data_IF_121177328057
#
_entry.id   IF_121177328057
#
_cell.length_a   1.000
_cell.length_b   1.000
_cell.length_c   1.000
_cell.angle_alpha   90.00
_cell.angle_beta   90.00
_cell.angle_gamma   90.00
#
_symmetry.space_group_name_H-M   'P 1'
#
loop_
_entity.id
_entity.type
_entity.pdbx_description
1 polymer ?
#
# COMPACT_ATOMS: atom_id res chain seq x y z
N UNK A 1 -18.47 14.12 -24.25
CA UNK A 1 -17.80 13.09 -24.37
C UNK A 1 -16.31 12.75 -23.84
N UNK A 2 -16.13 11.70 -23.65
CA UNK A 2 -14.30 11.32 -23.95
C UNK A 2 -13.74 11.47 -25.27
N UNK A 3 -12.86 11.96 -25.41
CA UNK A 3 -12.10 11.58 -26.93
C UNK A 3 -11.52 10.87 -26.86
N UNK A 4 -10.70 9.99 -25.90
CA UNK A 4 -10.07 9.06 -25.60
C UNK A 4 -9.91 8.83 -24.41
N UNK A 5 -9.51 7.09 -24.30
CA UNK A 5 -9.69 6.34 -22.96
C UNK A 5 -8.51 5.53 -22.85
N UNK A 6 -7.46 5.65 -21.91
CA UNK A 6 -6.82 4.05 -21.78
C UNK A 6 -7.06 3.91 -20.69
N UNK A 7 -6.83 2.09 -20.90
CA UNK A 7 -7.71 1.61 -19.69
C UNK A 7 -5.69 0.66 -19.74
N UNK A 8 -5.89 0.16 -18.11
CA UNK A 8 -4.65 -0.87 -17.65
C UNK A 8 -5.49 -2.45 -17.20
N UNK A 9 -5.97 -3.12 -17.88
CA UNK A 9 -6.69 -3.96 -17.62
C UNK A 9 -5.99 -5.27 -16.75
N UNK A 10 -4.63 -4.91 -16.58
CA UNK A 10 -4.20 -5.67 -15.45
C UNK A 10 -4.29 -5.59 -14.04
N UNK A 11 -5.59 -4.51 -14.16
CA UNK A 11 -5.91 -3.91 -12.48
C UNK A 11 -7.42 -4.37 -12.68
N UNK A 12 -7.82 -5.60 -13.46
CA UNK A 12 -9.55 -6.48 -13.45
C UNK A 12 -8.37 -7.88 -12.63
N UNK A 13 -9.65 -8.54 -12.28
CA UNK A 13 -9.05 -9.47 -12.05
C UNK A 13 -8.95 -10.60 -12.85
N UNK A 14 -7.64 -11.24 -12.93
CA UNK A 14 -7.68 -12.21 -14.65
C UNK A 14 -6.85 -11.18 -15.02
N UNK A 15 -6.53 -10.05 -14.93
CA UNK A 15 -5.84 -9.09 -15.72
C UNK A 15 -4.50 -9.16 -15.77
N UNK A 16 -3.70 -9.36 -14.86
CA UNK A 16 -2.24 -9.14 -15.03
C UNK A 16 -1.61 -10.13 -15.77
N UNK A 17 -0.99 -9.47 -16.78
CA UNK A 17 -0.28 -9.94 -18.15
C UNK A 17 -0.87 -9.61 -19.12
N UNK A 18 -2.00 -8.42 -19.32
CA UNK A 18 -2.74 -8.27 -20.91
C UNK A 18 -2.17 -6.81 -21.14
N UNK A 19 -1.94 -6.79 -21.75
CA UNK A 19 -1.16 -5.17 -22.80
C UNK A 19 -2.30 -3.92 -22.03
N UNK A 20 -1.65 -2.59 -22.68
CA UNK A 20 -2.72 -1.66 -22.40
C UNK A 20 -3.78 -1.39 -23.50
N UNK A 21 -4.96 -0.96 -23.50
CA UNK A 21 -6.04 -0.44 -24.20
C UNK A 21 -5.99 1.11 -24.31
N UNK A 22 -5.85 1.16 -25.62
CA UNK A 22 -6.23 2.99 -25.72
C UNK A 22 -7.33 2.62 -26.69
N UNK A 23 -8.43 3.71 -26.77
CA UNK A 23 -9.44 3.97 -27.35
C UNK A 23 -9.47 5.12 -27.74
N UNK A 24 -9.85 5.71 -28.92
CA UNK A 24 -9.95 6.74 -29.87
C UNK A 24 -10.75 7.18 -30.21
N UNK A 25 -11.43 8.29 -30.43
CA UNK A 25 -12.58 8.79 -31.93
C UNK A 25 -11.42 8.96 -32.95
N UNK A 26 -12.00 7.75 -34.12
CA UNK A 26 -11.22 7.79 -35.32
C UNK A 26 -10.94 9.01 -36.29
N UNK A 27 -11.82 10.01 -35.96
CA UNK A 27 -11.82 11.53 -36.26
C UNK A 27 -10.50 12.06 -35.73
N UNK A 28 -10.07 11.86 -34.72
CA UNK A 28 -8.62 12.01 -34.09
C UNK A 28 -7.56 11.72 -34.24
N UNK A 29 -7.44 10.44 -35.35
CA UNK A 29 -6.23 9.77 -35.43
C UNK A 29 -5.60 10.31 -36.99
N UNK A 30 -4.61 11.09 -37.14
CA UNK A 30 -4.73 11.84 -38.13
C UNK A 30 -2.58 11.24 -38.71
N UNK A 31 -2.43 10.57 -38.53
CA UNK A 31 -1.46 9.19 -39.08
C UNK A 31 -1.87 9.09 -40.25
N UNK A 32 -3.21 9.17 -40.94
CA UNK A 32 -3.60 8.45 -42.18
C UNK A 32 -2.51 8.11 -43.33
N UNK A 33 -1.69 9.31 -43.61
CA UNK A 33 -0.43 9.37 -44.56
C UNK A 33 0.47 9.59 -44.06
N UNK A 34 0.98 9.55 -42.54
CA UNK A 34 2.13 9.43 -41.83
C UNK A 34 2.74 8.12 -41.43
N UNK A 35 4.14 7.72 -40.75
CA UNK A 35 4.17 7.00 -39.85
C UNK A 35 3.54 6.35 -39.01
N UNK A 36 3.28 4.94 -38.58
CA UNK A 36 2.44 4.85 -36.86
C UNK A 36 3.49 5.54 -35.56
N UNK A 37 2.49 5.16 -34.73
CA UNK A 37 3.55 5.82 -33.69
C UNK A 37 4.44 4.78 -33.09
N UNK A 38 4.53 3.84 -33.53
CA UNK A 38 5.56 2.70 -33.38
C UNK A 38 5.56 1.96 -35.00
N UNK A 39 6.96 2.30 -36.00
CA UNK A 39 6.82 1.26 -36.61
C UNK A 39 7.61 -0.12 -36.58
N UNK A 40 7.12 -1.22 -37.64
CA UNK A 40 7.62 -2.45 -37.29
C UNK A 40 6.94 -3.62 -38.84
N UNK A 41 7.15 -4.60 -38.20
CA UNK A 41 6.27 -5.78 -39.38
C UNK A 41 4.92 -5.27 -38.85
N UNK A 42 4.09 -6.19 -39.93
CA UNK A 42 2.74 -5.72 -39.66
C UNK A 42 1.99 -4.59 -39.83
N UNK A 43 2.69 -3.73 -40.14
CA UNK A 43 2.28 -1.68 -40.12
C UNK A 43 1.92 -1.74 -41.63
N UNK A 44 2.50 -2.16 -42.04
CA UNK A 44 3.33 -1.86 -43.84
C UNK A 44 2.60 -3.00 -44.47
N UNK A 45 1.82 -2.34 -45.83
CA UNK A 45 1.69 -3.15 -47.08
C UNK A 45 2.68 -3.19 -47.82
N UNK A 46 3.97 -2.25 -47.68
CA UNK A 46 4.78 -2.06 -48.72
C UNK A 46 6.22 -1.26 -48.45
N UNK A 47 7.44 -1.67 -48.25
CA UNK A 47 8.20 -0.93 -47.86
C UNK A 47 9.83 -1.23 -48.88
N UNK A 48 10.20 -0.19 -48.91
CA UNK A 48 12.06 -0.17 -50.08
C UNK A 48 13.06 0.00 -49.57
N UNK A 49 14.09 0.55 -49.91
CA UNK A 49 15.03 0.87 -49.41
C UNK A 49 15.54 2.20 -49.76
N UNK A 50 14.86 2.70 -50.98
CA UNK A 50 15.20 3.88 -52.16
C UNK A 50 14.22 5.34 -51.26
N UNK A 51 13.34 5.27 -50.85
CA UNK A 51 12.49 6.44 -50.61
C UNK A 51 11.32 6.30 -49.82
N UNK A 52 11.59 6.82 -48.42
CA UNK A 52 10.38 6.73 -47.52
C UNK A 52 9.17 7.03 -47.72
N UNK A 53 8.89 7.92 -48.73
CA UNK A 53 7.70 8.72 -49.41
C UNK A 53 6.42 7.46 -50.42
N UNK A 54 7.29 6.07 -50.81
CA UNK A 54 7.15 4.87 -51.74
C UNK A 54 6.05 3.83 -50.65
N UNK A 55 6.47 4.34 -48.76
CA UNK A 55 6.25 3.48 -48.17
C UNK A 55 4.50 3.66 -48.42
N UNK A 56 4.12 2.04 -47.91
CA UNK A 56 2.42 1.98 -48.16
C UNK A 56 1.99 1.38 -46.64
N UNK A 57 1.54 2.08 -45.90
CA UNK A 57 1.16 1.87 -44.80
C UNK A 57 -0.18 0.85 -44.63
N UNK A 58 -0.27 0.13 -43.64
CA UNK A 58 -1.73 -0.60 -43.54
C UNK A 58 -3.31 0.25 -43.28
N UNK A 59 -3.93 0.47 -43.96
CA UNK A 59 -5.43 1.52 -43.64
C UNK A 59 -6.26 1.04 -42.31
N UNK A 60 -5.90 -0.20 -41.98
CA UNK A 60 -6.57 -0.42 -40.99
C UNK A 60 -5.91 0.17 -39.29
N UNK A 61 -6.51 0.96 -38.94
CA UNK A 61 -5.88 2.24 -37.85
C UNK A 61 -5.33 0.68 -36.32
N UNK A 62 -6.18 0.12 -35.93
CA UNK A 62 -5.19 -1.05 -35.33
C UNK A 62 -4.29 -1.79 -35.58
N UNK A 63 -4.82 -2.09 -36.73
CA UNK A 63 -3.38 -3.37 -37.27
C UNK A 63 -2.22 -2.36 -37.20
N UNK A 64 -2.20 -0.87 -37.76
CA UNK A 64 -1.17 -0.52 -37.86
C UNK A 64 -0.16 0.35 -36.17
N UNK A 65 -1.14 0.29 -35.35
CA UNK A 65 -0.58 0.69 -34.36
C UNK A 65 0.15 -0.51 -33.38
N UNK A 66 -0.54 -1.74 -34.41
CA UNK A 66 0.30 -3.35 -33.10
C UNK A 66 1.51 -3.50 -33.81
N UNK A 67 2.45 -2.92 -33.88
CA UNK A 67 3.75 -3.30 -34.34
C UNK A 67 4.56 -4.28 -34.08
N UNK A 68 5.13 -5.29 -34.80
CA UNK A 68 5.44 -6.50 -34.73
C UNK A 68 4.47 -7.44 -34.94
N UNK A 69 5.39 -8.78 -33.38
CA UNK A 69 4.90 -9.60 -33.21
C UNK A 69 3.04 -9.29 -32.16
N UNK A 70 1.61 -9.49 -32.59
CA UNK A 70 0.51 -8.81 -31.39
C UNK A 70 0.67 -9.68 -30.63
N UNK A 71 0.43 -8.99 -29.04
CA UNK A 71 0.23 -9.68 -27.82
C UNK A 71 -0.79 -10.75 -27.99
N UNK A 72 -1.34 -11.31 -28.92
CA UNK A 72 -2.45 -12.80 -29.19
C UNK A 72 -3.02 -13.33 -27.42
N UNK A 73 -2.22 -13.81 -26.95
CA UNK A 73 -2.51 -14.42 -25.56
C UNK A 73 -3.17 -13.34 -25.11
N UNK A 74 -2.18 -12.44 -24.54
CA UNK A 74 -2.33 -11.26 -23.30
C UNK A 74 -3.98 -10.15 -24.21
N UNK A 75 -3.78 -10.04 -25.12
CA UNK A 75 -5.04 -9.85 -26.11
C UNK A 75 -6.56 -11.01 -25.72
N UNK A 76 -6.44 -12.12 -25.81
CA UNK A 76 -7.28 -13.24 -24.71
C UNK A 76 -7.53 -13.01 -23.78
N UNK A 77 -6.44 -13.00 -22.73
CA UNK A 77 -6.55 -12.68 -21.65
C UNK A 77 -7.39 -11.60 -21.31
N UNK A 78 -6.69 -10.33 -21.90
CA UNK A 78 -8.03 -9.34 -21.42
C UNK A 78 -9.32 -9.43 -22.06
N UNK A 79 -9.77 -9.77 -22.82
CA UNK A 79 -10.95 -10.52 -23.14
C UNK A 79 -11.93 -10.90 -21.76
N UNK A 80 -10.53 -12.00 -21.74
CA UNK A 80 -11.69 -12.43 -20.45
C UNK A 80 -11.35 -11.96 -19.15
N UNK A 81 -10.92 -11.31 -18.76
CA UNK A 81 -10.71 -10.20 -17.65
C UNK A 81 -11.99 -9.24 -17.45
N UNK A 82 -11.89 -9.21 -18.99
CA UNK A 82 -13.81 -7.86 -18.87
C UNK A 82 -15.01 -8.96 -19.10
N UNK A 83 -14.76 -10.27 -19.50
CA UNK A 83 -16.16 -11.06 -19.34
C UNK A 83 -16.46 -11.49 -18.26
N UNK A 84 -15.22 -11.85 -17.15
CA UNK A 84 -15.35 -12.28 -15.63
C UNK A 84 -16.22 -10.65 -15.22
N UNK A 85 -15.85 -9.24 -15.37
CA UNK A 85 -16.36 -7.91 -14.75
C UNK A 85 -17.30 -7.82 -15.26
N UNK A 86 -18.06 -7.77 -16.25
CA UNK A 86 -19.21 -8.14 -16.73
C UNK A 86 -20.03 -9.17 -16.38
N UNK A 87 -19.77 -10.28 -16.08
CA UNK A 87 -20.44 -11.31 -15.64
C UNK A 87 -20.95 -10.85 -14.00
N UNK A 88 -19.82 -10.38 -13.37
CA UNK A 88 -19.97 -9.90 -11.65
C UNK A 88 -21.10 -8.67 -11.43
N UNK A 89 -20.87 -7.92 -12.77
CA UNK A 89 -21.29 -6.36 -13.10
C UNK A 89 -20.78 -5.79 -12.33
N UNK A 90 -20.66 -3.98 -13.03
CA UNK A 90 -20.28 -3.11 -12.21
C UNK A 90 -20.84 -2.81 -11.06
N UNK A 91 -22.48 -2.71 -11.39
CA UNK A 91 -22.91 -2.37 -10.16
C UNK A 91 -22.66 -3.22 -8.91
N UNK A 92 -22.38 -4.69 -8.72
CA UNK A 92 -22.55 -5.26 -7.73
C UNK A 92 -20.93 -4.93 -7.07
N UNK A 93 -19.88 -4.87 -8.02
CA UNK A 93 -18.34 -4.14 -7.68
C UNK A 93 -18.75 -2.88 -6.78
N UNK A 94 -19.28 -2.07 -7.39
CA UNK A 94 -19.48 -0.54 -6.82
C UNK A 94 -20.05 -0.64 -5.72
N UNK A 95 -21.08 -1.70 -5.47
CA UNK A 95 -21.77 -1.93 -3.62
C UNK A 95 -21.46 -2.53 -3.21
N UNK A 96 -20.59 -3.71 -3.11
CA UNK A 96 -19.29 -4.05 -2.15
C UNK A 96 -18.11 -3.34 -2.14
N UNK A 97 -17.33 -2.80 -2.94
CA UNK A 97 -16.28 -1.58 -2.90
C UNK A 97 -16.63 -0.72 -1.59
N UNK A 98 -18.15 -0.15 -2.20
CA UNK A 98 -18.65 0.53 -1.30
C UNK A 98 -18.93 0.29 0.18
N UNK A 99 -19.44 -0.95 0.80
CA UNK A 99 -20.08 -1.39 1.43
C UNK A 99 -18.47 -1.21 2.15
N UNK A 100 -17.66 -2.04 1.91
CA UNK A 100 -16.16 -1.90 2.85
C UNK A 100 -15.62 -0.99 3.35
N UNK A 101 -15.32 0.60 2.13
CA UNK A 101 -15.03 1.39 2.38
C UNK A 101 -16.05 2.14 3.68
N UNK A 102 -17.24 2.39 3.73
CA UNK A 102 -17.87 2.54 4.85
C UNK A 102 -17.78 2.04 6.12
N UNK A 103 -17.99 0.64 6.34
CA UNK A 103 -17.70 0.03 7.02
C UNK A 103 -16.12 0.33 7.80
N UNK A 104 -14.92 0.31 7.12
CA UNK A 104 -13.47 0.83 7.24
C UNK A 104 -13.44 2.21 8.06
N UNK A 105 -14.04 3.51 7.19
CA UNK A 105 -14.37 4.14 8.02
C UNK A 105 -14.79 4.40 9.01
N UNK A 106 -16.30 3.88 9.30
CA UNK A 106 -16.72 3.89 10.32
C UNK A 106 -16.13 3.40 11.69
N UNK A 107 -15.58 2.15 11.26
CA UNK A 107 -14.79 1.30 12.51
C UNK A 107 -13.55 2.10 12.82
N UNK A 108 -12.33 2.62 11.88
CA UNK A 108 -11.19 3.41 11.96
C UNK A 108 -11.24 4.97 12.59
N UNK A 109 -11.85 5.43 11.81
CA UNK A 109 -12.31 6.83 12.48
C UNK A 109 -12.12 7.48 13.53
N UNK A 110 -12.81 6.47 14.42
CA UNK A 110 -12.95 7.14 16.19
C UNK A 110 -11.28 7.05 16.66
N UNK A 111 -10.38 5.79 16.17
CA UNK A 111 -9.38 5.75 16.53
C UNK A 111 -8.30 7.17 16.68
N UNK A 112 -7.93 7.71 17.96
CA UNK A 112 -6.93 9.08 17.72
C UNK A 112 -6.12 9.22 16.94
N UNK A 113 -5.02 7.69 17.24
CA UNK A 113 -3.66 6.96 16.41
C UNK A 113 -3.69 6.83 14.97
N UNK A 114 -4.78 7.05 14.53
CA UNK A 114 -4.75 6.55 13.28
C UNK A 114 -5.41 8.24 11.80
N UNK A 115 -4.42 8.94 11.30
CA UNK A 115 -5.34 9.02 10.81
C UNK A 115 -5.19 8.96 9.09
N UNK A 116 -6.68 9.17 8.66
CA UNK A 116 -7.46 8.19 7.65
C UNK A 116 -6.68 9.52 6.27
N UNK A 117 -6.12 9.60 5.61
CA UNK A 117 -5.89 10.62 4.48
C UNK A 117 -7.02 10.89 2.94
N UNK A 118 -7.05 11.98 2.94
CA UNK A 118 -7.83 12.15 1.83
C UNK A 118 -9.56 12.59 2.25
N UNK A 119 -9.89 13.29 1.72
CA UNK A 119 -11.58 13.45 2.53
C UNK A 119 -12.34 12.07 2.75
N UNK A 120 -12.81 12.04 4.06
CA UNK A 120 -14.01 10.77 4.61
C UNK A 120 -15.64 10.88 4.36
N UNK A 121 -15.69 12.41 3.40
CA UNK A 121 -16.80 12.26 3.75
C UNK A 121 -17.25 12.04 1.84
N UNK A 122 -16.31 12.25 0.95
CA UNK A 122 -16.80 12.29 -0.56
C UNK A 122 -16.20 10.73 -0.66
N UNK A 123 -17.53 10.61 -2.34
CA UNK A 123 -17.65 8.97 -2.14
C UNK A 123 -15.99 9.05 -3.11
N UNK A 124 -15.41 7.36 -2.83
CA UNK A 124 -14.15 7.08 -3.19
C UNK A 124 -14.28 5.46 -3.19
N UNK A 125 -13.09 5.55 -3.96
CA UNK A 125 -13.32 3.68 -4.47
C UNK A 125 -12.44 3.14 -2.46
N UNK A 126 -12.61 1.57 -2.42
CA UNK A 126 -12.14 0.48 -1.63
C UNK A 126 -10.55 0.80 -1.29
N UNK A 127 -10.13 2.46 -1.55
CA UNK A 127 -8.34 2.34 -0.85
C UNK A 127 -8.60 3.25 -0.02
N UNK A 128 -7.66 2.35 1.11
CA UNK A 128 -8.10 3.07 2.12
C UNK A 128 -6.29 4.21 2.51
N UNK A 129 -5.70 5.09 2.40
CA UNK A 129 -4.42 5.63 2.82
C UNK A 129 -4.19 6.09 3.89
N UNK A 130 -3.58 6.01 4.83
CA UNK A 130 -3.73 6.25 6.65
C UNK A 130 -2.19 6.67 7.19
N UNK A 131 -2.28 7.47 8.18
CA UNK A 131 -0.80 7.42 9.12
C UNK A 131 -1.49 6.53 10.31
N UNK A 132 -0.17 5.97 11.07
CA UNK A 132 -0.18 5.44 12.41
C UNK A 132 0.80 6.40 12.92
N UNK A 133 -0.05 7.00 14.19
CA UNK A 133 0.64 7.75 14.99
C UNK A 133 1.56 7.04 16.13
N UNK A 134 2.59 7.84 16.78
CA UNK A 134 3.46 6.88 17.51
C UNK A 134 2.39 7.63 19.59
N UNK A 135 2.94 7.51 20.30
CA UNK A 135 2.65 7.94 21.60
C UNK A 135 3.86 8.25 22.50
N UNK A 136 3.97 9.22 23.38
CA UNK A 136 4.28 9.26 24.44
C UNK A 136 3.74 9.71 25.68
N UNK A 137 4.87 9.40 26.74
CA UNK A 137 3.99 9.94 28.12
C UNK A 137 4.48 11.28 27.89
N UNK A 138 3.38 12.20 28.50
CA UNK A 138 4.00 13.87 29.33
C UNK A 138 3.63 14.14 30.65
N UNK A 139 4.31 14.41 31.43
CA UNK A 139 3.82 14.70 32.56
C UNK A 139 3.18 15.88 33.14
N UNK A 140 2.66 16.85 32.15
CA UNK A 140 2.26 18.28 32.22
C UNK A 140 0.34 17.60 32.88
N UNK A 141 -0.15 17.59 33.59
CA UNK A 141 -1.38 17.65 33.83
C UNK A 141 -1.25 18.81 33.86
N UNK A 142 -2.24 18.98 32.52
CA UNK A 142 -3.32 20.20 32.48
C UNK A 142 -4.66 19.68 32.47
N UNK A 143 -5.85 19.44 32.81
CA UNK A 143 -7.10 18.88 32.28
C UNK A 143 -7.66 18.05 33.40
N UNK A 144 -9.16 18.54 34.08
CA UNK A 144 -9.51 17.50 34.76
C UNK A 144 -10.40 17.15 33.82
N UNK A 145 -10.97 16.01 34.19
CA UNK A 145 -11.11 14.90 33.64
C UNK A 145 -11.71 13.26 34.22
N UNK A 146 -12.73 13.53 34.94
CA UNK A 146 -13.28 12.25 35.34
C UNK A 146 -14.19 11.51 33.74
N UNK A 147 -14.03 10.35 33.72
CA UNK A 147 -14.53 9.10 33.42
C UNK A 147 -14.00 7.65 32.86
N UNK A 148 -14.43 6.90 33.58
CA UNK A 148 -14.19 5.56 33.45
C UNK A 148 -14.19 4.64 32.25
N UNK A 149 -13.37 5.32 31.34
CA UNK A 149 -13.25 4.20 30.39
C UNK A 149 -11.93 3.66 30.14
N UNK A 150 -12.11 2.49 31.21
CA UNK A 150 -11.38 1.38 31.63
C UNK A 150 -10.72 0.78 30.62
N UNK A 151 -9.82 0.43 29.60
CA UNK A 151 -9.10 -0.76 29.01
C UNK A 151 -8.37 -0.23 27.77
N UNK A 152 -8.29 0.84 26.95
CA UNK A 152 -7.53 0.42 25.80
C UNK A 152 -6.24 1.75 25.93
N UNK A 153 -6.35 2.61 26.97
CA UNK A 153 -5.58 3.61 27.34
C UNK A 153 -4.02 3.31 27.77
N UNK A 154 -3.85 2.15 29.02
CA UNK A 154 -3.11 1.65 29.13
C UNK A 154 -1.64 1.08 28.36
N UNK A 155 -1.87 1.00 26.97
CA UNK A 155 -0.88 0.70 26.24
C UNK A 155 -0.82 1.53 25.06
N UNK A 156 -1.27 2.97 25.38
CA UNK A 156 -0.92 4.15 24.49
C UNK A 156 -0.57 5.08 25.18
N UNK A 157 0.26 6.03 25.14
CA UNK A 157 0.54 7.48 25.65
C UNK A 157 -0.71 8.33 25.96
N UNK A 158 0.02 9.42 26.42
CA UNK A 158 -1.26 10.26 26.66
C UNK A 158 -0.68 11.78 25.52
N UNK A 159 0.39 11.49 24.69
CA UNK A 159 0.70 12.59 24.13
C UNK A 159 0.88 12.15 22.62
N UNK A 160 0.61 12.65 21.54
CA UNK A 160 0.92 12.17 20.30
C UNK A 160 1.93 12.66 19.79
N UNK A 161 2.79 11.75 19.03
CA UNK A 161 4.33 12.24 18.34
C UNK A 161 4.45 11.78 17.29
N UNK A 162 5.22 12.27 16.14
CA UNK A 162 5.63 11.58 14.67
C UNK A 162 4.91 9.90 14.79
N UNK A 163 4.59 9.97 13.23
CA UNK A 163 4.04 8.95 12.33
C UNK A 163 4.87 8.01 12.47
N UNK A 164 4.53 6.62 12.46
CA UNK A 164 5.09 5.70 12.00
C UNK A 164 5.59 6.07 10.49
N UNK A 165 6.94 5.14 10.48
CA UNK A 165 7.18 5.40 8.82
C UNK A 165 6.25 4.50 7.85
N UNK A 166 5.22 5.39 6.78
CA UNK A 166 4.57 4.16 6.28
C UNK A 166 4.76 2.89 5.43
N UNK A 167 6.01 2.29 4.60
CA UNK A 167 7.10 1.26 4.93
C UNK A 167 7.21 0.28 5.68
N UNK A 168 7.05 1.11 7.29
CA UNK A 168 7.24 0.10 8.34
C UNK A 168 6.38 -0.41 8.66
N UNK A 169 5.06 0.25 9.07
CA UNK A 169 3.66 0.02 8.60
C UNK A 169 3.29 -1.46 8.05
N UNK A 170 3.53 -1.03 6.64
CA UNK A 170 3.55 -2.10 5.55
C UNK A 170 4.17 -3.27 5.84
N UNK A 171 5.72 -2.93 6.40
CA UNK A 171 6.45 -4.15 6.91
C UNK A 171 5.61 -5.09 7.98
N UNK A 172 5.32 -4.27 9.44
CA UNK A 172 4.27 -4.93 10.07
C UNK A 172 3.08 -5.76 10.03
N UNK A 173 2.20 -4.96 8.95
CA UNK A 173 1.50 -5.80 8.32
C UNK A 173 1.35 -6.95 7.77
N UNK A 174 2.67 -6.93 7.16
CA UNK A 174 3.44 -8.77 6.12
C UNK A 174 3.96 -9.12 7.20
N UNK A 175 4.88 -9.35 8.32
CA UNK A 175 5.50 -9.69 8.92
C UNK A 175 4.72 -10.59 10.12
N UNK A 176 4.21 -9.98 10.75
CA UNK A 176 2.64 -10.42 11.88
C UNK A 176 1.68 -10.97 11.47
N UNK A 177 1.25 -10.00 10.17
CA UNK A 177 -0.72 -10.65 9.80
C UNK A 177 -0.33 -11.50 8.46
N UNK A 178 0.76 -11.46 7.67
CA UNK A 178 0.73 -11.81 6.19
C UNK A 178 -0.16 -10.82 5.22
N UNK A 179 -0.47 -9.59 5.88
CA UNK A 179 -1.28 -8.31 5.33
C UNK A 179 -0.26 -7.85 3.94
N UNK A 180 -0.74 -8.09 2.63
CA UNK A 180 0.17 -6.91 1.60
C UNK A 180 -0.41 -5.74 1.76
N UNK A 181 0.28 -4.90 2.48
CA UNK A 181 0.03 -3.39 2.25
C UNK A 181 1.24 -2.75 0.98
N UNK A 182 1.26 -1.54 1.10
CA UNK A 182 1.95 -0.60 0.19
C UNK A 182 2.37 0.46 0.91
N UNK A 183 3.42 0.77 1.18
CA UNK A 183 4.35 2.09 1.82
C UNK A 183 4.35 3.00 0.94
N UNK A 184 4.46 4.52 1.03
CA UNK A 184 5.17 5.40 0.23
C UNK A 184 4.39 6.09 -0.06
N UNK A 185 4.90 6.86 -0.99
CA UNK A 185 3.94 7.93 -1.58
C UNK A 185 2.65 8.04 -3.09
N UNK A 186 2.81 6.62 -3.16
CA UNK A 186 2.12 6.12 -4.07
C UNK A 186 1.72 6.86 -5.37
N UNK A 187 3.32 7.32 -5.97
CA UNK A 187 3.46 7.85 -7.27
C UNK A 187 3.01 9.18 -7.53
N UNK A 188 2.07 10.02 -6.41
CA UNK A 188 1.69 10.66 -6.58
C UNK A 188 2.50 11.96 -5.96
N UNK A 189 3.92 12.20 -5.41
CA UNK A 189 4.21 12.75 -5.14
C UNK A 189 4.01 14.38 -4.78
N UNK A 190 3.63 15.22 -5.64
CA UNK A 190 2.49 16.57 -5.37
C UNK A 190 1.53 16.52 -4.96
N UNK A 191 0.91 15.38 -4.64
CA UNK A 191 -0.13 15.38 -3.78
C UNK A 191 0.29 15.39 -2.59
N UNK A 192 0.83 14.33 -2.57
CA UNK A 192 2.04 13.48 -1.36
C UNK A 192 2.16 14.87 -0.46
N UNK A 193 2.46 16.17 -0.87
CA UNK A 193 3.07 17.62 -0.38
C UNK A 193 1.96 18.21 0.15
N UNK A 194 1.04 18.16 -0.74
CA UNK A 194 -0.19 18.84 0.02
C UNK A 194 -1.25 17.63 0.76
N UNK A 195 -1.39 16.90 0.85
CA UNK A 195 -1.72 15.93 2.10
C UNK A 195 -0.94 15.60 3.16
N UNK A 196 0.16 16.33 3.47
CA UNK A 196 0.84 15.78 4.42
C UNK A 196 1.33 17.43 5.00
N UNK A 197 0.75 18.69 4.44
CA UNK A 197 1.22 19.86 4.55
C UNK A 197 2.44 19.61 4.48
N UNK A 198 3.14 19.54 3.73
CA UNK A 198 4.89 19.39 3.28
C UNK A 198 4.61 20.51 2.59
N UNK A 199 5.40 21.93 3.08
CA UNK A 199 5.54 23.11 2.45
C UNK A 199 7.01 23.75 1.62
N UNK A 200 7.30 24.38 0.81
CA UNK A 200 8.42 24.46 0.02
C UNK A 200 9.78 24.24 1.11
N UNK A 201 9.97 25.03 1.85
CA UNK A 201 11.03 24.82 2.58
C UNK A 201 11.61 22.92 2.83
N UNK A 202 10.47 22.63 3.28
CA UNK A 202 10.49 21.12 3.74
C UNK A 202 10.63 19.99 2.56
N UNK A 203 9.95 20.64 1.25
CA UNK A 203 10.37 19.74 -0.06
C UNK A 203 11.78 20.11 -0.59
N UNK A 204 12.53 21.19 -0.42
CA UNK A 204 13.66 21.03 -0.63
C UNK A 204 14.83 20.61 0.02
N UNK A 205 14.38 20.73 1.24
CA UNK A 205 15.47 20.04 2.24
C UNK A 205 15.30 18.39 1.74
N UNK A 206 13.93 17.93 1.54
CA UNK A 206 14.05 16.60 1.18
C UNK A 206 14.63 16.04 0.13
N UNK A 207 14.25 17.34 -1.08
CA UNK A 207 15.58 17.39 -1.88
C UNK A 207 16.91 17.13 -2.05
N UNK A 208 17.36 17.56 -0.71
CA UNK A 208 18.85 17.85 -0.41
C UNK A 208 19.45 17.04 -0.04
N UNK A 209 17.99 16.13 1.04
CA UNK A 209 18.58 15.21 1.54
C UNK A 209 18.58 13.68 0.73
N UNK A 210 17.95 13.92 -0.38
CA UNK A 210 17.85 12.58 -1.24
C UNK A 210 19.47 12.61 -2.37
N UNK A 211 19.69 13.72 -2.69
CA UNK A 211 20.88 14.09 -3.45
C UNK A 211 22.28 13.53 -2.85
N UNK A 212 22.09 13.51 -1.36
CA UNK A 212 23.09 13.50 -0.35
C UNK A 212 22.93 11.48 -0.59
N UNK A 213 22.04 10.61 -1.17
CA UNK A 213 22.14 9.89 -0.90
C UNK A 213 21.01 9.13 0.10
N UNK A 214 20.07 9.92 0.55
CA UNK A 214 18.98 9.36 1.93
C UNK A 214 18.28 9.45 1.52
N UNK A 215 17.45 8.88 0.21
CA UNK A 215 16.59 8.52 -0.02
C UNK A 215 15.50 8.22 0.81
N UNK A 216 15.44 7.53 1.82
CA UNK A 216 14.29 7.07 2.86
C UNK A 216 13.95 8.08 3.77
N UNK A 217 14.15 9.31 3.58
CA UNK A 217 13.85 10.28 4.09
C UNK A 217 12.17 11.04 3.72
N UNK A 218 11.81 10.26 2.00
CA UNK A 218 10.66 10.72 1.47
C UNK A 218 9.77 10.72 2.23
N UNK A 219 8.61 11.09 2.53
CA UNK A 219 7.18 11.25 3.37
C UNK A 219 6.64 10.33 2.63
N UNK A 220 5.93 10.04 3.29
CA UNK A 220 4.33 9.01 2.79
C UNK A 220 3.77 8.25 3.83
N UNK A 221 2.80 7.10 3.12
CA UNK A 221 2.02 6.53 3.69
C UNK A 221 1.64 5.12 3.87
N UNK A 222 0.94 4.26 4.70
CA UNK A 222 0.51 3.02 4.50
C UNK A 222 -1.28 3.15 3.70
N UNK A 223 -0.63 2.33 2.75
CA UNK A 223 -2.13 2.04 2.03
C UNK A 223 -2.85 0.45 1.95
N UNK A 224 -4.17 0.09 2.27
CA UNK A 224 -4.19 -1.17 1.67
C UNK A 224 -6.07 -0.78 0.72
N UNK A 225 -6.23 -2.06 0.49
CA UNK A 225 -7.42 -1.43 -0.74
C UNK A 225 -8.06 -2.87 -0.47
N UNK A 226 -9.77 -3.37 -0.89
CA UNK A 226 -10.32 -4.14 -0.27
C UNK A 226 -11.30 -4.33 -1.05
N UNK A 227 -10.38 -5.29 -2.47
CA UNK A 227 -11.15 -5.45 -3.20
C UNK A 227 -12.56 -6.44 -3.19
N UNK A 228 -13.66 -6.72 -4.58
CA UNK A 228 -15.07 -6.53 -4.09
C UNK A 228 -15.36 -7.66 -3.70
N UNK A 229 -14.16 -8.84 -4.39
CA UNK A 229 -13.97 -10.31 -3.78
C UNK A 229 -13.69 -10.48 -2.90
N UNK A 230 -13.36 -10.10 -1.92
CA UNK A 230 -12.62 -10.75 -0.66
C UNK A 230 -13.71 -10.86 0.18
N UNK A 231 -13.64 -11.89 1.27
CA UNK A 231 -14.24 -12.17 2.07
C UNK A 231 -14.42 -11.13 3.25
N UNK A 232 -15.83 -11.46 4.28
CA UNK A 232 -15.99 -10.45 5.11
C UNK A 232 -14.46 -10.72 6.53
N UNK A 233 -14.37 -12.10 6.83
CA UNK A 233 -13.39 -12.43 7.74
C UNK A 233 -12.30 -11.73 7.09
N UNK A 234 -11.69 -11.88 6.33
CA UNK A 234 -10.10 -10.92 5.69
C UNK A 234 -10.86 -9.46 6.08
N UNK A 235 -11.47 -8.84 5.47
CA UNK A 235 -11.47 -7.74 5.80
C UNK A 235 -11.81 -7.17 7.30
N UNK A 236 -12.25 -7.88 8.03
CA UNK A 236 -12.60 -7.68 9.83
C UNK A 236 -11.04 -7.82 10.24
N UNK A 237 -10.46 -9.06 9.62
CA UNK A 237 -8.73 -9.48 9.81
C UNK A 237 -7.97 -7.98 9.44
N UNK A 238 -8.02 -7.48 8.75
CA UNK A 238 -7.38 -6.38 8.15
C UNK A 238 -7.76 -5.00 8.86
N UNK A 239 -8.56 -4.49 9.47
CA UNK A 239 -8.90 -3.91 10.36
C UNK A 239 -8.60 -4.14 11.32
N UNK A 240 -8.70 -5.21 12.11
CA UNK A 240 -7.88 -5.49 13.60
C UNK A 240 -6.70 -5.49 13.77
N UNK A 241 -5.72 -5.97 12.42
CA UNK A 241 -4.23 -5.72 12.41
C UNK A 241 -3.63 -4.23 12.23
N UNK A 242 -4.56 -3.27 11.59
CA UNK A 242 -4.39 -1.97 11.89
C UNK A 242 -4.35 -1.19 12.92
N UNK A 243 -5.51 -1.77 13.71
CA UNK A 243 -5.86 -0.98 14.83
C UNK A 243 -4.76 -1.69 15.79
N UNK A 244 -4.58 -2.77 15.87
CA UNK A 244 -3.55 -3.77 16.34
C UNK A 244 -1.77 -2.57 16.43
N UNK A 245 -1.85 -2.58 15.15
CA UNK A 245 -0.33 -1.71 14.53
C UNK A 245 -0.54 0.05 15.61
N UNK A 246 -1.86 0.39 15.52
CA UNK A 246 -1.97 1.57 16.05
C UNK A 246 -1.87 1.99 17.72
N UNK A 247 -1.86 0.24 18.31
CA UNK A 247 -1.84 0.37 19.68
C UNK A 247 -0.28 0.02 20.24
N UNK A 248 -0.11 -1.11 19.04
CA UNK A 248 1.54 -1.64 19.87
C UNK A 248 2.54 -1.16 18.82
N UNK A 249 2.27 -0.53 17.51
CA UNK A 249 3.21 -0.42 16.21
C UNK A 249 4.56 -0.15 16.82
N UNK A 250 5.17 0.98 17.44
CA UNK A 250 5.94 1.26 18.21
C UNK A 250 6.85 0.51 18.91
N UNK A 251 6.17 -0.38 19.30
CA UNK A 251 6.89 -1.38 20.10
C UNK A 251 8.13 -2.21 19.10
N UNK A 252 7.39 -2.68 18.16
CA UNK A 252 8.07 -3.39 17.27
C UNK A 252 9.64 -2.35 16.59
N UNK A 253 9.67 -1.11 16.77
CA UNK A 253 11.09 -0.25 16.23
C UNK A 253 12.47 -1.03 16.35
N UNK A 254 12.73 -1.26 17.95
CA UNK A 254 14.09 -1.87 17.92
C UNK A 254 14.08 -3.08 17.28
N UNK A 255 13.20 -4.34 16.85
CA UNK A 255 13.22 -5.70 16.40
C UNK A 255 13.57 -4.89 14.86
N UNK A 256 13.57 -4.15 14.01
CA UNK A 256 13.81 -3.78 12.99
C UNK A 256 15.45 -2.97 12.38
N UNK A 257 15.67 -2.73 11.20
CA UNK A 257 16.57 -1.84 10.71
C UNK A 257 15.99 -1.04 10.01
N UNK A 258 16.38 0.55 9.85
CA UNK A 258 15.87 1.18 8.54
C UNK A 258 17.09 1.57 7.92
N UNK A 259 17.20 1.43 6.87
CA UNK A 259 18.05 1.44 5.91
C UNK A 259 17.83 3.26 5.27
N UNK A 260 18.45 4.44 5.45
CA UNK A 260 18.36 5.89 5.67
C UNK A 260 18.30 5.89 4.25
N UNK A 261 19.37 5.24 3.36
CA UNK A 261 19.65 5.36 2.06
C UNK A 261 18.72 4.73 0.81
N UNK A 262 18.27 3.82 1.48
CA UNK A 262 16.83 3.01 0.72
C UNK A 262 15.55 3.58 1.04
N UNK A 263 15.64 3.41 2.24
CA UNK A 263 13.87 3.37 3.25
C UNK A 263 13.84 2.18 3.50
N UNK A 264 14.21 0.92 3.05
CA UNK A 264 13.94 0.23 3.94
C UNK A 264 14.01 -0.26 5.21
N UNK A 265 12.93 -1.66 5.31
CA UNK A 265 13.19 -1.77 6.77
C UNK A 265 13.39 -3.29 6.98
N UNK A 266 14.13 -3.56 7.26
CA UNK A 266 14.62 -5.05 7.60
C UNK A 266 14.57 -5.41 9.15
N UNK A 267 14.24 -6.97 8.90
CA UNK A 267 14.40 -7.82 10.71
C UNK A 267 15.43 -8.09 10.80
N UNK A 268 15.60 -7.84 12.04
CA UNK A 268 16.97 -8.17 12.44
C UNK A 268 17.25 -9.26 13.47
N UNK A 269 17.60 -10.46 12.63
CA UNK A 269 17.32 -11.82 13.39
C UNK A 269 17.93 -11.50 14.50
N UNK A 270 18.96 -11.01 14.53
CA UNK A 270 20.28 -11.52 15.72
C UNK A 270 19.89 -10.75 17.24
N UNK A 271 18.84 -9.56 17.12
CA UNK A 271 17.89 -9.07 18.16
C UNK A 271 16.26 -9.87 18.95
N UNK A 272 16.35 -11.33 18.04
CA UNK A 272 15.38 -12.24 18.45
C UNK A 272 16.45 -13.23 19.25
N UNK A 273 17.71 -13.34 18.80
CA UNK A 273 18.57 -14.18 19.73
C UNK A 273 19.04 -13.47 21.13
N UNK A 274 19.14 -12.18 21.09
CA UNK A 274 20.31 -11.69 22.20
C UNK A 274 18.53 -11.15 23.42
N UNK A 275 19.20 -12.21 24.85
CA UNK A 275 18.95 -11.88 26.03
C UNK A 275 17.48 -11.29 26.74
N UNK A 276 16.50 -10.88 25.76
CA UNK A 276 15.20 -10.77 26.44
C UNK A 276 14.35 -11.95 26.35
N UNK A 277 14.05 -12.74 25.67
CA UNK A 277 13.14 -13.68 25.90
C UNK A 277 13.41 -15.34 25.29
N UNK A 278 15.39 -16.00 25.04
CA UNK A 278 15.23 -17.00 24.51
C UNK A 278 14.65 -18.19 25.19
N UNK A 279 14.03 -18.43 26.45
CA UNK A 279 13.66 -19.55 26.78
C UNK A 279 11.89 -19.59 26.44
N UNK A 280 10.90 -18.53 26.46
CA UNK A 280 9.63 -18.50 26.53
C UNK A 280 9.51 -18.50 24.67
N UNK A 281 10.35 -17.63 23.42
CA UNK A 281 9.98 -17.53 22.36
C UNK A 281 10.20 -18.56 21.25
N UNK A 282 11.26 -19.44 22.02
CA UNK A 282 11.55 -20.48 21.32
C UNK A 282 10.76 -21.53 21.35
N UNK A 283 9.68 -21.88 22.58
CA UNK A 283 8.53 -23.09 22.49
C UNK A 283 7.56 -22.35 21.87
N UNK A 284 7.16 -20.83 21.58
CA UNK A 284 6.45 -20.43 21.00
C UNK A 284 6.09 -20.36 19.28
N UNK A 285 7.36 -20.21 19.05
CA UNK A 285 7.89 -20.78 17.40
C UNK A 285 7.81 -22.26 16.57
N UNK A 286 8.03 -23.09 18.04
CA UNK A 286 8.00 -24.33 17.82
C UNK A 286 6.70 -25.22 17.88
N UNK A 287 5.47 -24.41 18.12
CA UNK A 287 4.42 -24.46 18.09
C UNK A 287 3.46 -24.18 16.90
N UNK A 288 3.96 -23.70 16.29
CA UNK A 288 4.14 -23.01 14.67
C UNK A 288 3.72 -23.81 13.36
N UNK A 289 5.58 -24.43 14.05
CA UNK A 289 5.85 -25.08 12.57
C UNK A 289 5.29 -27.15 12.35
N UNK A 290 4.53 -27.12 13.54
CA UNK A 290 3.52 -28.39 13.37
C UNK A 290 2.48 -28.03 12.57
N UNK A 291 2.74 -28.35 11.27
CA UNK A 291 1.93 -28.59 10.36
C UNK A 291 1.05 -29.60 10.92
N UNK A 292 -0.25 -29.36 11.38
CA UNK A 292 -1.51 -30.51 11.22
C UNK A 292 -2.69 -29.81 10.17
N UNK A 293 -2.14 -30.69 9.22
CA UNK A 293 -3.43 -30.73 7.98
C UNK A 293 -4.93 -30.72 8.57
N UNK A 294 -5.23 -29.38 8.97
CA UNK A 294 -6.72 -29.06 9.08
C UNK A 294 -7.41 -29.35 8.28
N UNK A 295 -8.55 -29.95 7.89
CA UNK A 295 -9.58 -30.16 7.46
C UNK A 295 -10.45 -28.09 7.45
N UNK A 296 -10.65 -27.69 5.71
CA UNK A 296 -11.02 -26.79 5.60
C UNK A 296 -12.48 -26.95 5.65
N UNK A 297 -13.13 -26.21 7.05
CA UNK A 297 -14.81 -25.55 7.14
C UNK A 297 -14.66 -24.35 7.84
N UNK A 298 -15.16 -23.37 7.50
CA UNK A 298 -15.00 -22.21 7.72
C UNK A 298 -14.74 -21.64 9.20
N UNK A 299 -14.44 -22.44 10.14
CA UNK A 299 -13.88 -22.13 11.42
C UNK A 299 -12.08 -21.90 11.36
N UNK A 300 -11.48 -22.81 10.68
CA UNK A 300 -10.53 -22.36 10.48
C UNK A 300 -9.62 -21.51 10.20
N UNK A 301 -9.91 -20.55 9.82
CA UNK A 301 -10.12 -19.25 8.96
C UNK A 301 -9.78 -18.07 10.04
N UNK A 302 -10.74 -17.83 10.64
CA UNK A 302 -11.33 -17.15 12.28
C UNK A 302 -10.30 -17.43 12.95
N UNK A 303 -10.19 -18.72 13.00
CA UNK A 303 -9.19 -19.42 14.41
C UNK A 303 -7.75 -18.78 14.38
N UNK A 304 -6.98 -19.21 12.76
CA UNK A 304 -5.89 -18.76 12.33
C UNK A 304 -5.64 -17.14 12.96
N UNK A 305 -6.96 -16.37 12.42
CA UNK A 305 -6.77 -14.81 12.19
C UNK A 305 -6.45 -14.22 14.23
N UNK A 306 -7.59 -14.81 14.59
CA UNK A 306 -7.45 -14.62 16.21
C UNK A 306 -6.20 -15.26 16.70
N UNK A 307 -5.23 -16.75 16.34
CA UNK A 307 -4.01 -16.63 16.75
C UNK A 307 -2.80 -16.09 16.59
N UNK A 308 -3.02 -15.38 14.78
CA UNK A 308 -2.19 -14.32 14.85
C UNK A 308 -2.33 -13.26 15.65
N UNK A 309 -3.17 -12.32 15.70
CA UNK A 309 -3.50 -11.00 16.81
C UNK A 309 -2.94 -11.73 18.05
N UNK A 310 -3.49 -13.06 18.97
CA UNK A 310 -2.82 -13.52 20.05
C UNK A 310 -1.27 -13.23 19.80
N UNK A 311 -0.67 -13.93 18.89
CA UNK A 311 0.97 -14.20 19.09
C UNK A 311 1.56 -12.98 18.92
N UNK A 312 0.97 -11.84 18.03
CA UNK A 312 1.30 -10.27 17.90
C UNK A 312 1.55 -9.78 19.24
N UNK A 313 0.39 -9.86 19.93
CA UNK A 313 0.17 -9.20 21.47
C UNK A 313 1.19 -9.95 22.45
N UNK A 314 1.17 -10.99 22.08
CA UNK A 314 2.44 -11.70 23.20
C UNK A 314 3.74 -11.06 22.63
N UNK A 315 3.94 -10.63 21.76
CA UNK A 315 5.26 -10.26 21.32
C UNK A 315 5.24 -8.99 21.95
N UNK A 316 4.03 -8.04 21.31
CA UNK A 316 4.38 -6.66 21.52
C UNK A 316 4.16 -6.36 23.17
N UNK A 317 3.78 -7.20 24.34
CA UNK A 317 3.79 -7.43 25.71
C UNK A 317 5.21 -7.70 26.29
N UNK A 318 6.20 -8.57 25.35
CA UNK A 318 7.33 -8.41 25.64
C UNK A 318 8.46 -7.35 25.22
N UNK A 319 8.26 -6.42 24.27
CA UNK A 319 8.73 -5.23 23.93
C UNK A 319 8.83 -3.96 24.77
N UNK A 320 9.67 -3.30 24.86
CA UNK A 320 8.81 -1.49 25.47
C UNK A 320 8.18 -0.74 25.34
N UNK A 321 7.28 -0.38 26.33
CA UNK A 321 6.10 0.09 25.46
C UNK A 321 6.50 1.41 24.43
N UNK A 322 7.14 2.47 25.07
CA UNK A 322 8.04 3.69 24.27
C UNK A 322 9.47 4.01 24.17
N UNK A 323 10.06 2.73 23.05
CA UNK A 323 11.64 2.55 23.00
C UNK A 323 12.08 3.80 22.37
N UNK A 324 13.40 4.21 23.29
CA UNK A 324 14.13 5.87 22.68
C UNK A 324 13.57 5.73 20.75
N UNK A 325 13.81 6.80 20.44
CA UNK A 325 14.37 7.52 19.11
C UNK A 325 15.51 6.91 18.77
N UNK A 326 15.32 6.43 17.02
CA UNK A 326 16.96 5.86 16.60
C UNK A 326 17.46 7.15 16.77
N UNK A 327 18.91 7.32 16.27
CA UNK A 327 19.78 8.10 15.94
C UNK A 327 19.57 8.30 14.21
N UNK A 328 19.29 9.71 13.92
CA UNK A 328 19.50 10.30 12.46
C UNK A 328 20.98 10.68 12.33
N UNK A 329 21.46 10.21 10.71
CA UNK A 329 22.46 10.59 10.65
C UNK A 329 22.36 11.88 10.86
N UNK A 330 23.75 12.47 10.88
CA UNK A 330 24.13 13.86 12.01
C UNK A 330 24.14 14.65 10.36
N UNK A 331 24.18 14.19 9.08
CA UNK A 331 24.21 14.95 7.96
C UNK A 331 22.63 15.74 7.59
N UNK A 332 21.46 14.91 8.71
CA UNK A 332 20.31 15.38 8.54
C UNK A 332 19.49 15.73 9.21
N UNK A 333 18.67 16.88 9.35
CA UNK A 333 17.86 17.63 10.53
C UNK A 333 17.05 16.80 11.23
N UNK A 334 17.10 16.62 12.24
CA UNK A 334 15.97 15.84 12.97
C UNK A 334 14.46 16.47 12.96
N UNK A 335 14.33 17.55 13.17
CA UNK A 335 13.59 18.45 12.76
C UNK A 335 12.70 18.23 11.24
N UNK A 336 13.13 17.88 10.27
CA UNK A 336 12.77 17.59 9.21
C UNK A 336 12.12 16.29 8.41
N UNK A 337 12.55 15.16 9.46
CA UNK A 337 11.82 13.92 9.42
C UNK A 337 10.68 13.75 9.63
N UNK A 338 9.91 13.52 9.42
CA UNK A 338 8.63 13.50 9.58
C UNK A 338 7.75 12.57 10.20
N UNK A 339 8.29 11.27 10.56
CA UNK A 339 8.22 9.91 11.00
C UNK A 339 9.37 9.37 12.42
N UNK A 340 8.45 8.96 12.76
CA UNK A 340 9.06 8.21 13.91
C UNK A 340 10.28 6.86 13.33
N UNK A 341 11.02 6.83 13.34
CA UNK A 341 12.55 5.63 13.36
C UNK A 341 12.97 5.08 14.58
#
# INVERSE_FOLDING_TARGET
GYDAVFISPHKFLGGPGTPGILLINKALYRLGTSPPSTCGGGTVDFVNPYNEKDTLYVENIEEREDAGTPPIIQKVRTALAFWVKEFISHKVIERMEHTYIELALQRLLPNPNIWILGNVTAKRQAVLSFLIYTTTYSSSRDGNGGDNELYLWRETGNKKDKPLHGPFVAKLLNDLFGIQARGGCACAGPYGHSLLNVDEPHSLAFRDAIQMGYSGVKPGWTRVSFPYYMSKEEFVFILAAIEFISIYGQRFLPLYHFNWRSGAWTFKEKAFNCNFCCSQMTNLLNISCHNTKENNYGGGLVYKYVKYIETAKRIANLLPKFPPQRPIPEELDPNLVPFRV
#
